data_IF_067374260733
#
_entry.id   IF_067374260733
#
_cell.length_a   1.000
_cell.length_b   1.000
_cell.length_c   1.000
_cell.angle_alpha   90.00
_cell.angle_beta   90.00
_cell.angle_gamma   90.00
#
_symmetry.space_group_name_H-M   'P 1'
#
loop_
_entity.id
_entity.type
_entity.pdbx_description
1 polymer ?
#
# COMPACT_ATOMS: atom_id res chain seq x y z
N UNK A 1 12.83 -34.51 -44.33
CA UNK A 1 13.32 -33.00 -44.39
C UNK A 1 11.65 -32.63 -43.99
N UNK A 2 10.30 -32.89 -43.97
CA UNK A 2 9.05 -32.19 -43.53
C UNK A 2 8.93 -33.02 -41.86
N UNK A 3 9.31 -33.99 -40.92
CA UNK A 3 9.28 -34.21 -39.98
C UNK A 3 10.20 -33.66 -39.02
N UNK A 4 11.13 -32.80 -39.36
CA UNK A 4 12.01 -32.03 -38.36
C UNK A 4 11.66 -30.62 -37.68
N UNK A 5 10.77 -30.00 -38.81
CA UNK A 5 10.30 -28.50 -38.71
C UNK A 5 9.33 -29.01 -37.84
N UNK A 6 8.25 -29.59 -37.83
CA UNK A 6 7.21 -29.78 -36.84
C UNK A 6 7.46 -30.02 -35.35
N UNK A 7 8.75 -30.75 -35.22
CA UNK A 7 9.03 -30.71 -33.96
C UNK A 7 10.08 -29.54 -33.32
N UNK A 8 10.65 -28.72 -33.80
CA UNK A 8 10.90 -27.85 -33.51
C UNK A 8 10.12 -26.60 -33.12
N UNK A 9 8.80 -25.90 -34.00
CA UNK A 9 7.79 -25.33 -34.05
C UNK A 9 7.03 -26.09 -32.38
N UNK A 10 6.70 -27.24 -32.49
CA UNK A 10 6.23 -27.59 -30.80
C UNK A 10 6.79 -27.88 -29.90
N UNK A 11 8.19 -27.64 -30.28
CA UNK A 11 9.48 -27.20 -28.56
C UNK A 11 9.06 -25.81 -28.79
N UNK A 12 9.33 -25.00 -29.50
CA UNK A 12 9.47 -23.44 -29.83
C UNK A 12 7.70 -23.03 -29.32
N UNK A 13 6.40 -23.32 -29.34
CA UNK A 13 5.51 -23.25 -28.93
C UNK A 13 5.53 -23.97 -27.05
N UNK A 14 5.96 -24.64 -26.54
CA UNK A 14 6.11 -25.36 -25.39
C UNK A 14 6.88 -23.92 -24.72
N UNK A 15 7.59 -23.44 -25.23
CA UNK A 15 8.50 -22.62 -24.28
C UNK A 15 8.13 -21.30 -24.10
N UNK A 16 6.86 -20.94 -24.64
CA UNK A 16 6.12 -19.60 -24.60
C UNK A 16 5.46 -20.29 -23.10
N UNK A 17 5.07 -21.29 -22.68
CA UNK A 17 3.88 -20.82 -21.85
C UNK A 17 4.09 -21.09 -20.91
N UNK A 18 5.54 -21.17 -20.19
CA UNK A 18 5.30 -21.11 -18.37
C UNK A 18 5.81 -19.30 -18.50
N UNK A 19 5.06 -18.37 -18.70
CA UNK A 19 4.54 -17.49 -18.32
C UNK A 19 3.18 -17.49 -17.46
N UNK A 20 3.60 -17.62 -15.91
CA UNK A 20 2.30 -17.71 -15.08
C UNK A 20 1.74 -16.21 -15.65
N UNK A 21 0.37 -16.02 -15.91
CA UNK A 21 -0.81 -15.23 -16.15
C UNK A 21 -0.41 -14.01 -14.79
N UNK A 22 -0.10 -12.73 -15.31
CA UNK A 22 -0.34 -11.90 -14.18
C UNK A 22 -1.90 -11.53 -14.22
N UNK A 23 -2.03 -11.64 -12.40
CA UNK A 23 -2.90 -11.25 -12.16
C UNK A 23 -3.27 -9.90 -12.33
N UNK A 24 -4.31 -9.40 -13.55
CA UNK A 24 -4.60 -8.20 -13.40
C UNK A 24 -5.32 -7.85 -13.10
N UNK A 25 -6.19 -6.56 -12.41
CA UNK A 25 -7.43 -5.51 -12.15
C UNK A 25 -7.30 -4.67 -12.99
N UNK A 26 -8.47 -3.86 -13.10
CA UNK A 26 -8.88 -2.70 -13.82
C UNK A 26 -9.15 -1.66 -13.37
N UNK A 27 -8.84 -0.22 -12.95
CA UNK A 27 -9.74 0.17 -12.90
C UNK A 27 -9.51 1.70 -13.31
N UNK A 28 -11.11 2.01 -14.38
CA UNK A 28 -10.68 3.60 -15.04
C UNK A 28 -11.06 4.22 -14.32
N UNK A 29 -10.20 5.36 -14.40
CA UNK A 29 -10.43 6.84 -13.07
C UNK A 29 -11.28 7.71 -14.15
N UNK A 30 -11.22 7.62 -15.27
CA UNK A 30 -12.49 8.51 -16.19
C UNK A 30 -13.52 8.15 -16.59
N UNK A 31 -14.98 9.06 -15.57
CA UNK A 31 -15.92 8.73 -15.54
C UNK A 31 -16.48 7.16 -14.60
N UNK A 32 -15.50 6.52 -13.92
CA UNK A 32 -15.93 5.67 -12.95
C UNK A 32 -16.87 6.47 -12.04
N UNK A 33 -18.16 4.99 -12.29
CA UNK A 33 -19.07 5.42 -11.19
C UNK A 33 -18.71 4.47 -9.59
N UNK A 34 -19.26 4.64 -8.94
CA UNK A 34 -19.62 4.54 -7.39
C UNK A 34 -19.44 2.65 -7.52
N UNK A 35 -20.29 1.72 -8.46
CA UNK A 35 -20.55 0.79 -8.44
C UNK A 35 -18.92 -0.23 -8.96
N UNK A 36 -18.95 0.67 -10.05
CA UNK A 36 -17.25 0.49 -10.98
C UNK A 36 -16.04 0.02 -9.53
N UNK A 37 -16.14 1.42 -9.23
CA UNK A 37 -15.25 1.60 -7.93
C UNK A 37 -15.25 0.59 -6.74
N UNK A 38 -16.32 0.33 -6.05
CA UNK A 38 -16.54 -0.87 -5.13
C UNK A 38 -17.05 -2.23 -5.72
N UNK A 39 -17.10 -2.70 -6.81
CA UNK A 39 -16.43 -3.72 -7.48
C UNK A 39 -14.73 -4.14 -7.88
N UNK A 40 -14.23 -3.12 -8.49
CA UNK A 40 -12.40 -2.99 -8.29
C UNK A 40 -11.84 -3.60 -6.76
N UNK A 41 -12.82 -2.98 -5.77
CA UNK A 41 -11.91 -2.85 -4.65
C UNK A 41 -12.68 -4.56 -4.35
N UNK A 42 -13.66 -4.95 -4.35
CA UNK A 42 -14.13 -6.00 -4.18
C UNK A 42 -13.96 -7.54 -4.93
N UNK A 43 -13.19 -7.10 -6.00
CA UNK A 43 -12.22 -8.00 -6.86
C UNK A 43 -11.06 -8.42 -6.31
N UNK A 44 -10.35 -7.19 -5.86
CA UNK A 44 -9.05 -7.60 -5.19
C UNK A 44 -8.83 -8.37 -3.79
N UNK A 45 -10.24 -7.96 -2.74
CA UNK A 45 -10.30 -8.75 -1.42
C UNK A 45 -10.99 -10.34 -2.02
N UNK A 46 -11.61 -10.69 -3.20
CA UNK A 46 -12.16 -11.90 -3.20
C UNK A 46 -10.49 -12.91 -3.96
N UNK A 47 -9.72 -11.98 -4.67
CA UNK A 47 -8.82 -12.64 -4.45
C UNK A 47 -7.84 -13.15 -4.15
N UNK A 48 -7.30 -12.07 -2.83
CA UNK A 48 -6.55 -12.27 -1.74
C UNK A 48 -7.05 -13.23 -0.67
N UNK A 49 -8.24 -13.24 -0.45
CA UNK A 49 -8.94 -14.19 0.78
C UNK A 49 -8.74 -15.27 0.63
N UNK A 50 -8.68 -15.62 2.03
CA UNK A 50 -9.15 -17.19 2.26
C UNK A 50 -10.29 -17.44 2.79
N UNK A 51 -11.16 -18.40 1.86
CA UNK A 51 -13.00 -18.82 2.23
C UNK A 51 -13.20 -19.33 3.09
N UNK A 52 -12.12 -19.86 3.93
CA UNK A 52 -12.80 -20.61 4.87
C UNK A 52 -11.71 -19.77 5.81
N UNK A 53 -11.38 -18.74 6.08
CA UNK A 53 -10.84 -18.29 7.07
C UNK A 53 -11.18 -16.92 7.79
N UNK A 54 -11.81 -17.13 8.42
CA UNK A 54 -12.47 -15.87 9.41
C UNK A 54 -12.48 -16.36 10.71
N UNK A 55 -12.11 -14.60 11.77
CA UNK A 55 -11.40 -14.09 12.86
C UNK A 55 -12.43 -13.57 13.85
N UNK A 56 -12.13 -14.66 14.82
CA UNK A 56 -13.07 -14.09 15.90
C UNK A 56 -14.78 -14.52 15.82
N UNK A 57 -14.91 -15.53 15.13
CA UNK A 57 -16.71 -15.83 15.27
C UNK A 57 -17.36 -14.13 14.20
N UNK A 58 -16.64 -14.15 13.15
CA UNK A 58 -17.43 -12.44 12.47
C UNK A 58 -17.33 -13.21 10.65
N UNK A 59 -17.88 -12.63 9.85
CA UNK A 59 -17.53 -13.11 8.51
C UNK A 59 -16.76 -12.21 7.57
N UNK A 60 -16.16 -11.35 8.48
CA UNK A 60 -14.83 -10.48 7.87
C UNK A 60 -14.04 -10.98 7.19
N UNK A 61 -14.06 -11.41 5.51
CA UNK A 61 -12.58 -11.50 5.21
C UNK A 61 -11.16 -11.48 5.90
N UNK A 62 -10.36 -12.68 5.31
CA UNK A 62 -9.16 -13.15 6.01
C UNK A 62 -8.19 -13.28 4.85
N UNK A 63 -6.84 -12.43 4.29
CA UNK A 63 -5.90 -12.83 3.34
C UNK A 63 -5.72 -13.97 3.88
N UNK A 64 -5.42 -14.59 2.63
CA UNK A 64 -4.47 -16.17 2.95
C UNK A 64 -2.92 -15.88 2.79
N UNK A 65 -2.86 -16.84 3.86
CA UNK A 65 -1.45 -16.98 4.46
C UNK A 65 -0.49 -16.89 3.43
N UNK A 66 -0.85 -17.79 2.65
CA UNK A 66 0.52 -18.03 1.08
C UNK A 66 -0.28 -17.94 0.40
N UNK A 67 0.12 -16.64 -1.23
CA UNK A 67 -0.23 -16.69 -1.91
C UNK A 67 0.87 -16.50 -2.98
N UNK A 68 -0.05 -16.99 -4.08
CA UNK A 68 1.46 -16.89 -5.36
C UNK A 68 0.41 -17.10 -6.53
N UNK A 69 1.12 -15.93 -7.15
CA UNK A 69 2.04 -15.29 -7.43
C UNK A 69 2.23 -13.89 -6.11
N UNK A 70 3.14 -14.07 -6.18
CA UNK A 70 3.30 -12.81 -4.38
C UNK A 70 2.54 -11.41 -5.00
N UNK A 71 2.65 -10.40 -6.15
CA UNK A 71 1.86 -9.82 -6.42
C UNK A 71 1.22 -9.81 -7.63
N UNK A 72 0.17 -8.81 -7.64
CA UNK A 72 -1.23 -8.78 -8.79
C UNK A 72 -0.71 -6.90 -9.38
N UNK A 73 -1.12 -6.85 -10.61
CA UNK A 73 -0.78 -5.80 -11.22
C UNK A 73 -2.14 -4.94 -11.09
N UNK A 74 -2.27 -3.85 -11.13
CA UNK A 74 -3.66 -2.97 -11.01
C UNK A 74 -3.08 -1.90 -12.43
N UNK A 75 -4.19 -2.05 -13.23
CA UNK A 75 -4.29 -0.77 -14.68
C UNK A 75 -5.15 0.15 -14.52
N UNK A 76 -4.85 0.57 -13.94
CA UNK A 76 -4.91 2.26 -13.55
C UNK A 76 -5.39 3.66 -15.21
N UNK A 77 -7.13 3.33 -15.76
CA UNK A 77 -6.65 3.69 -16.63
C UNK A 77 -7.30 4.98 -16.37
N UNK A 78 -6.74 6.15 -17.44
CA UNK A 78 -6.75 7.25 -17.20
C UNK A 78 -6.93 8.26 -19.06
N UNK A 79 -7.27 9.25 -18.87
CA UNK A 79 -7.32 10.45 -20.13
C UNK A 79 -5.64 10.38 -20.64
N UNK A 80 -4.45 9.96 -19.99
CA UNK A 80 -3.16 10.51 -20.21
C UNK A 80 -2.67 8.79 -20.94
N UNK A 81 -3.87 7.70 -20.33
CA UNK A 81 -2.83 6.60 -20.80
C UNK A 81 -3.12 5.80 -19.38
N UNK A 82 -2.57 4.58 -19.20
CA UNK A 82 -2.60 3.47 -18.63
C UNK A 82 -1.53 3.86 -18.16
N UNK A 83 -1.23 3.74 -16.48
CA UNK A 83 -0.28 3.53 -14.95
C UNK A 83 -0.43 2.15 -14.54
N UNK A 84 0.55 1.74 -14.48
CA UNK A 84 -0.04 0.27 -13.32
C UNK A 84 0.63 0.41 -11.88
N UNK A 85 -0.01 -0.36 -10.97
CA UNK A 85 0.61 -0.29 -9.80
C UNK A 85 1.12 -2.04 -9.67
N UNK A 86 2.51 -2.43 -8.47
CA UNK A 86 2.41 -3.88 -8.13
C UNK A 86 2.18 -3.80 -6.79
N UNK A 87 0.90 -4.46 -6.61
CA UNK A 87 0.59 -4.94 -5.01
C UNK A 87 0.79 -5.98 -4.55
N UNK A 88 1.12 -6.00 -3.43
CA UNK A 88 1.83 -7.37 -3.02
C UNK A 88 0.58 -7.63 -2.15
N UNK A 89 -0.10 -9.00 -2.56
CA UNK A 89 -1.33 -9.82 -2.06
C UNK A 89 -1.50 -9.81 -0.51
N UNK A 90 -0.12 -10.15 0.29
CA UNK A 90 -0.31 -10.53 1.13
C UNK A 90 -0.31 -9.58 2.48
N UNK A 91 -0.63 -8.61 1.81
CA UNK A 91 -0.85 -6.95 2.56
C UNK A 91 -1.35 -6.01 2.32
N UNK A 92 -1.24 -5.95 0.71
CA UNK A 92 -1.78 -4.95 -0.14
C UNK A 92 -1.50 -3.62 -0.57
N UNK A 93 0.48 -3.58 0.33
CA UNK A 93 0.99 -2.81 -0.15
C UNK A 93 1.42 -2.42 -1.50
N UNK A 94 1.46 -0.97 -1.91
CA UNK A 94 1.49 -0.71 -3.27
C UNK A 94 3.58 -0.88 -3.64
N UNK A 95 3.96 -1.54 -4.06
CA UNK A 95 5.86 -1.99 -4.60
C UNK A 95 6.23 -1.26 -4.99
N UNK A 96 5.77 -1.06 -6.57
CA UNK A 96 6.05 -0.10 -7.83
C UNK A 96 5.02 0.12 -8.29
N UNK A 97 5.13 1.06 -9.24
CA UNK A 97 4.19 1.40 -10.21
C UNK A 97 5.37 1.82 -11.95
N UNK A 98 4.35 1.57 -12.96
CA UNK A 98 4.95 1.45 -14.09
C UNK A 98 4.16 2.80 -14.86
N UNK A 99 4.71 3.19 -15.06
CA UNK A 99 4.45 5.09 -16.10
C UNK A 99 5.29 5.10 -17.49
N UNK A 100 4.36 5.72 -18.55
CA UNK A 100 5.38 6.24 -19.18
C UNK A 100 6.28 7.97 -18.90
N UNK A 101 7.63 7.65 -19.37
CA UNK A 101 8.25 9.07 -19.72
C UNK A 101 7.82 9.87 -20.45
N UNK A 102 8.27 11.08 -20.16
CA UNK A 102 8.18 12.15 -21.62
C UNK A 102 8.77 11.85 -22.65
N UNK A 103 9.45 10.59 -22.85
CA UNK A 103 9.99 10.08 -24.42
C UNK A 103 8.81 9.14 -24.19
N UNK A 104 7.54 8.85 -23.64
CA UNK A 104 6.81 7.82 -24.04
C UNK A 104 7.39 6.56 -24.26
N UNK A 105 8.32 6.43 -23.10
CA UNK A 105 9.19 4.96 -23.31
C UNK A 105 8.47 4.39 -21.75
N UNK A 106 8.19 2.91 -21.60
CA UNK A 106 7.83 2.51 -19.96
C UNK A 106 9.32 2.41 -18.87
N UNK A 107 8.62 2.87 -17.70
CA UNK A 107 9.60 2.49 -16.98
C UNK A 107 9.16 1.98 -15.36
N UNK A 108 9.69 0.62 -15.25
CA UNK A 108 8.88 0.93 -13.67
C UNK A 108 9.90 1.47 -12.80
N UNK A 109 9.09 1.81 -11.70
CA UNK A 109 9.80 2.47 -10.60
C UNK A 109 8.96 2.14 -9.30
N UNK A 110 10.16 1.29 -8.45
CA UNK A 110 9.91 0.49 -7.07
C UNK A 110 10.64 0.94 -5.83
N UNK A 111 10.03 0.53 -4.52
CA UNK A 111 10.77 0.49 -3.35
C UNK A 111 11.86 -0.11 -2.94
N UNK A 112 13.28 0.40 -2.79
CA UNK A 112 14.42 -0.29 -2.57
C UNK A 112 14.27 -1.80 -1.83
N UNK A 113 14.36 -3.12 -2.18
CA UNK A 113 14.66 -4.38 -1.22
C UNK A 113 12.95 -4.97 -1.54
N UNK A 114 11.81 -4.16 -1.90
CA UNK A 114 10.69 -4.60 -1.58
C UNK A 114 10.03 -5.76 -2.57
N UNK A 115 10.62 -5.48 -4.22
CA UNK A 115 10.48 -6.12 -5.24
C UNK A 115 11.68 -6.35 -6.12
N UNK A 116 11.63 -7.80 -6.59
CA UNK A 116 12.76 -7.95 -7.16
C UNK A 116 12.62 -7.73 -8.94
N UNK A 117 13.66 -7.37 -9.99
CA UNK A 117 13.90 -7.32 -10.67
C UNK A 117 13.32 -8.23 -11.94
N UNK A 118 13.22 -9.83 -11.53
CA UNK A 118 12.15 -10.85 -11.94
C UNK A 118 10.61 -11.00 -12.26
N UNK A 119 10.48 -9.89 -10.66
CA UNK A 119 9.18 -10.02 -10.15
C UNK A 119 8.77 -8.75 -11.10
N UNK A 120 9.14 -7.75 -11.14
CA UNK A 120 9.10 -6.56 -11.93
C UNK A 120 8.71 -6.78 -13.61
N UNK A 121 9.37 -7.41 -13.98
CA UNK A 121 9.93 -7.84 -15.68
C UNK A 121 8.57 -8.97 -16.12
N UNK A 122 8.12 -9.74 -14.73
CA UNK A 122 7.22 -10.61 -15.19
C UNK A 122 5.65 -9.70 -15.05
N UNK A 123 5.71 -9.05 -13.88
CA UNK A 123 4.58 -7.81 -13.93
C UNK A 123 4.18 -6.97 -14.90
N UNK A 124 5.74 -6.25 -15.76
CA UNK A 124 5.67 -5.00 -16.26
C UNK A 124 6.27 -5.59 -17.49
N UNK A 125 5.83 -6.35 -18.19
CA UNK A 125 6.59 -6.56 -19.62
C UNK A 125 6.44 -5.89 -20.60
N UNK A 126 6.54 -4.75 -20.38
CA UNK A 126 6.78 -3.60 -21.25
C UNK A 126 8.15 -2.34 -20.32
N UNK A 127 8.46 -2.88 -19.33
CA UNK A 127 9.50 -2.29 -18.90
C UNK A 127 11.18 -3.07 -18.14
N UNK A 128 10.91 -4.30 -19.28
CA UNK A 128 11.77 -5.27 -19.10
C UNK A 128 13.51 -4.76 -18.81
N UNK A 129 14.07 -5.41 -17.79
CA UNK A 129 15.77 -5.22 -18.14
C UNK A 129 15.91 -4.12 -16.75
N UNK A 130 17.21 -4.51 -15.90
CA UNK A 130 17.60 -3.45 -14.93
C UNK A 130 17.51 -1.69 -15.79
N UNK A 131 17.67 -1.56 -16.75
CA UNK A 131 17.37 -0.04 -17.48
C UNK A 131 16.64 0.33 -17.67
N UNK A 132 15.43 -0.18 -17.56
CA UNK A 132 14.09 0.16 -17.34
C UNK A 132 13.54 0.54 -15.66
N UNK A 133 14.11 -0.42 -15.37
CA UNK A 133 13.49 0.06 -14.25
C UNK A 133 14.64 1.24 -13.26
N UNK A 134 14.12 1.98 -12.35
CA UNK A 134 14.26 2.98 -11.56
C UNK A 134 14.13 2.63 -9.59
N UNK A 135 14.74 2.77 -9.29
CA UNK A 135 14.73 2.61 -7.48
C UNK A 135 13.96 3.88 -7.04
N UNK A 136 12.86 4.74 -6.10
CA UNK A 136 12.35 4.82 -5.69
C UNK A 136 13.82 5.52 -4.26
N UNK A 137 13.36 7.20 -4.36
CA UNK A 137 14.84 7.48 -3.50
C UNK A 137 13.96 7.74 -2.06
N UNK A 138 12.87 7.30 -1.86
CA UNK A 138 12.28 6.97 -0.33
C UNK A 138 12.20 5.91 -0.39
N UNK A 139 11.23 5.85 1.13
CA UNK A 139 10.73 4.51 1.28
C UNK A 139 9.04 4.34 1.59
N UNK A 140 8.42 3.20 1.39
CA UNK A 140 7.25 2.49 1.27
C UNK A 140 6.47 3.33 2.53
N UNK A 141 7.24 3.97 3.66
CA UNK A 141 6.59 3.66 4.57
C UNK A 141 5.90 5.64 4.63
N UNK A 142 4.30 5.97 5.13
CA UNK A 142 3.96 7.03 5.38
C UNK A 142 4.55 8.14 5.59
N UNK A 143 5.50 8.10 6.22
CA UNK A 143 6.32 9.58 6.66
C UNK A 143 7.11 9.73 5.98
N UNK A 144 7.74 9.00 5.13
CA UNK A 144 8.53 9.23 4.22
C UNK A 144 8.17 9.48 2.74
N UNK A 145 6.93 8.81 2.21
CA UNK A 145 5.63 9.32 1.18
C UNK A 145 5.16 10.74 1.67
N UNK A 146 4.80 10.85 2.74
CA UNK A 146 4.46 12.10 2.91
C UNK A 146 5.54 13.34 2.53
N UNK A 147 6.45 13.58 3.19
CA UNK A 147 7.63 14.16 3.07
C UNK A 147 8.12 14.22 1.58
N UNK A 148 8.31 13.18 0.93
CA UNK A 148 8.83 13.46 -0.47
C UNK A 148 7.71 14.16 -1.18
N UNK A 149 6.11 13.85 -0.75
CA UNK A 149 5.08 14.30 -1.37
C UNK A 149 4.73 16.13 -0.98
N UNK A 150 5.65 16.02 0.10
CA UNK A 150 5.04 17.51 0.84
C UNK A 150 3.75 18.07 1.24
N UNK A 151 2.96 16.39 1.63
CA UNK A 151 2.27 17.02 1.90
C UNK A 151 1.51 15.62 3.18
N UNK A 152 0.75 15.92 4.07
CA UNK A 152 0.13 14.51 4.81
C UNK A 152 -1.03 13.71 4.24
N UNK A 153 -1.37 12.70 4.58
CA UNK A 153 -2.57 12.17 4.17
C UNK A 153 -3.87 12.76 4.46
N UNK A 154 -3.83 13.71 5.77
CA UNK A 154 -4.91 14.59 5.87
C UNK A 154 -5.31 15.47 5.16
N UNK A 155 -3.96 16.08 4.93
CA UNK A 155 -4.11 17.09 3.64
C UNK A 155 -4.32 16.93 1.98
N UNK A 156 -3.89 15.67 1.66
CA UNK A 156 -4.39 15.13 0.44
C UNK A 156 -5.52 14.92 0.26
N UNK A 157 -6.19 14.74 1.44
CA UNK A 157 -7.64 14.09 0.94
C UNK A 157 -8.03 12.64 0.14
N UNK A 158 -9.08 12.51 -0.30
CA UNK A 158 -8.98 11.44 -1.22
C UNK A 158 -10.72 11.78 -2.67
N UNK A 159 -10.75 10.88 -3.09
CA UNK A 159 -11.35 11.11 -4.09
C UNK A 159 -10.65 10.80 -5.76
N UNK A 160 -11.52 9.84 -6.71
CA UNK A 160 -11.32 9.43 -7.62
C UNK A 160 -10.49 10.33 -8.94
N UNK A 161 -11.28 11.39 -8.61
CA UNK A 161 -11.14 12.80 -9.67
C UNK A 161 -9.67 13.23 -9.22
N UNK A 162 -9.05 13.50 -7.64
CA UNK A 162 -7.80 13.75 -7.36
C UNK A 162 -6.92 12.72 -7.80
N UNK A 163 -7.16 11.08 -7.94
CA UNK A 163 -6.64 10.21 -8.19
C UNK A 163 -6.28 10.23 -9.54
N UNK A 164 -7.51 10.83 -10.39
CA UNK A 164 -7.14 10.81 -12.16
C UNK A 164 -5.86 11.74 -12.18
N UNK A 165 -5.59 12.93 -11.86
CA UNK A 165 -4.97 14.14 -11.39
C UNK A 165 -3.71 13.83 -11.27
N UNK A 166 -3.47 13.33 -9.76
CA UNK A 166 -2.14 12.79 -9.67
C UNK A 166 -1.73 11.98 -10.52
N UNK A 167 -1.82 11.17 -10.82
CA UNK A 167 -1.89 9.64 -12.09
C UNK A 167 -1.45 10.84 -13.39
N UNK A 168 -2.25 11.83 -13.75
CA UNK A 168 -1.69 12.54 -14.61
C UNK A 168 -0.41 13.36 -15.00
N UNK A 169 -0.14 13.47 -13.77
CA UNK A 169 0.97 14.22 -13.22
C UNK A 169 2.48 13.17 -13.57
N UNK A 170 2.23 12.07 -13.49
CA UNK A 170 3.36 11.16 -13.63
C UNK A 170 3.19 10.32 -14.61
N UNK A 171 2.27 9.95 -15.77
CA UNK A 171 2.08 8.93 -16.59
C UNK A 171 2.08 9.82 -18.24
N UNK A 172 3.15 9.65 -18.82
CA UNK A 172 3.80 10.24 -20.26
C UNK A 172 4.56 11.76 -19.76
N UNK A 173 4.89 12.26 -18.45
CA UNK A 173 5.70 13.52 -17.90
C UNK A 173 6.71 13.30 -17.44
N UNK A 174 7.48 13.85 -17.88
CA UNK A 174 9.28 14.13 -16.79
C UNK A 174 8.70 13.45 -15.26
N UNK A 175 10.03 12.45 -14.67
CA UNK A 175 9.93 12.32 -13.31
C UNK A 175 9.65 13.48 -12.83
N UNK A 176 9.04 13.73 -11.44
CA UNK A 176 9.36 14.47 -10.42
C UNK A 176 9.03 13.37 -9.08
N UNK A 177 10.24 13.76 -8.44
CA UNK A 177 9.90 13.01 -7.10
C UNK A 177 8.51 13.35 -6.36
N UNK A 178 7.90 14.35 -6.29
CA UNK A 178 7.14 15.19 -5.45
C UNK A 178 5.96 14.62 -5.74
N UNK A 179 5.98 14.44 -7.48
CA UNK A 179 4.38 14.26 -8.09
C UNK A 179 3.94 12.73 -8.16
N UNK A 180 5.56 12.13 -8.19
CA UNK A 180 5.54 10.75 -7.87
C UNK A 180 4.95 9.88 -6.60
N UNK A 181 5.62 11.13 -5.80
CA UNK A 181 5.23 10.38 -4.19
C UNK A 181 3.60 11.07 -3.55
N UNK A 182 3.36 11.95 -4.26
CA UNK A 182 1.50 12.31 -4.79
C UNK A 182 0.82 11.36 -5.32
N UNK A 183 1.07 10.59 -6.29
CA UNK A 183 0.70 9.64 -6.56
C UNK A 183 0.13 8.52 -6.09
N UNK A 184 1.74 8.00 -5.50
CA UNK A 184 1.59 6.73 -4.64
C UNK A 184 1.11 7.05 -3.50
N UNK A 185 1.15 8.35 -2.80
CA UNK A 185 0.10 8.33 -1.74
C UNK A 185 -1.26 8.50 -2.17
N UNK A 186 -2.29 8.24 -3.18
CA UNK A 186 -3.06 8.25 -3.42
C UNK A 186 -3.42 7.34 -4.05
N UNK A 187 -2.54 6.13 -4.96
CA UNK A 187 -2.58 4.84 -4.74
C UNK A 187 -2.85 3.91 -3.95
N UNK A 188 -2.19 4.04 -2.55
CA UNK A 188 -2.51 3.39 -0.92
C UNK A 188 -3.55 4.03 -0.78
N UNK A 189 -3.59 5.04 -0.57
CA UNK A 189 -5.14 5.18 0.10
C UNK A 189 -6.57 4.65 -0.71
N UNK A 190 -6.19 5.36 -1.94
CA UNK A 190 -7.99 4.52 -2.90
C UNK A 190 -7.56 3.32 -3.61
N UNK A 191 -6.86 2.71 -3.21
CA UNK A 191 -6.67 1.10 -3.36
C UNK A 191 -6.04 0.28 -2.44
N UNK A 192 -5.08 0.50 -2.08
CA UNK A 192 -4.37 -0.51 -0.55
C UNK A 192 -5.98 -0.25 0.53
N UNK A 193 -6.04 0.91 0.88
CA UNK A 193 -6.01 1.22 2.45
C UNK A 193 -7.99 1.39 2.19
N UNK A 194 -8.73 1.58 1.26
CA UNK A 194 -10.03 1.62 0.51
C UNK A 194 -10.61 0.01 0.73
N UNK A 195 -9.33 -1.04 0.08
CA UNK A 195 -9.37 -2.76 -0.04
C UNK A 195 -9.61 -2.91 1.90
N UNK A 196 -8.71 -2.72 2.42
CA UNK A 196 -8.43 -2.97 3.79
C UNK A 196 -9.74 -2.84 4.12
N UNK A 197 -10.60 -1.10 4.29
CA UNK A 197 -11.40 -0.77 5.01
C UNK A 197 -12.49 -0.39 4.31
N UNK A 198 -13.64 -1.07 4.69
CA UNK A 198 -15.14 -0.62 3.98
C UNK A 198 -15.51 0.97 4.50
N UNK A 199 -15.16 1.50 5.96
CA UNK A 199 -15.17 2.82 6.09
C UNK A 199 -14.41 3.52 5.21
N UNK A 200 -13.22 3.71 5.07
CA UNK A 200 -12.75 4.27 3.89
C UNK A 200 -13.18 4.54 2.55
N UNK A 201 -13.42 3.11 1.68
CA UNK A 201 -14.25 2.77 0.57
C UNK A 201 -15.82 3.41 0.48
N UNK A 202 -16.66 3.81 1.96
CA UNK A 202 -17.47 4.17 2.27
C UNK A 202 -17.50 6.02 1.97
N UNK A 203 -16.63 5.77 2.69
CA UNK A 203 -16.30 7.57 3.27
C UNK A 203 -16.39 7.99 1.25
N UNK A 204 -15.69 7.42 0.80
CA UNK A 204 -15.39 7.97 -1.04
C UNK A 204 -16.55 7.71 -1.71
N UNK A 205 -17.16 6.66 -1.72
CA UNK A 205 -18.48 6.09 -2.27
C UNK A 205 -19.43 7.50 -1.86
N UNK A 206 -19.84 8.00 -0.46
CA UNK A 206 -20.61 9.22 -0.12
C UNK A 206 -20.39 10.07 -0.71
N UNK A 207 -18.98 10.05 -0.99
CA UNK A 207 -18.67 11.72 -1.79
C UNK A 207 -18.29 11.42 -3.22
N UNK A 208 -18.36 10.44 -3.33
CA UNK A 208 -18.12 10.57 -4.51
C UNK A 208 -18.23 11.24 -5.77
N UNK A 209 -19.50 11.88 -6.16
CA UNK A 209 -19.18 13.53 -6.85
C UNK A 209 -18.38 14.49 -6.76
N UNK A 210 -18.42 14.98 -5.30
CA UNK A 210 -16.92 15.47 -4.57
C UNK A 210 -16.08 15.02 -4.49
N UNK A 211 -15.19 15.94 -4.05
CA UNK A 211 -13.71 15.60 -3.57
C UNK A 211 -13.14 15.97 -2.00
N UNK A 212 -12.98 14.81 -1.54
CA UNK A 212 -12.47 14.96 -0.08
C UNK A 212 -11.34 15.91 0.12
N UNK A 213 -11.36 17.27 1.03
CA UNK A 213 -10.31 17.81 0.69
C UNK A 213 -9.42 17.73 1.83
N UNK A 214 -10.23 17.23 3.22
CA UNK A 214 -9.39 16.59 4.68
C UNK A 214 -9.82 15.33 4.64
N UNK A 215 -9.16 14.36 5.23
CA UNK A 215 -9.89 13.29 5.79
C UNK A 215 -9.69 13.29 7.29
N UNK A 216 -10.49 12.49 7.87
CA UNK A 216 -10.16 12.84 9.19
C UNK A 216 -9.86 12.07 10.32
N UNK A 217 -9.77 12.20 11.54
CA UNK A 217 -8.48 11.64 12.08
C UNK A 217 -8.68 10.02 12.41
N UNK A 218 -9.98 9.48 12.34
CA UNK A 218 -10.37 8.12 12.08
C UNK A 218 -9.92 7.50 10.99
N UNK A 219 -9.85 8.23 10.12
CA UNK A 219 -8.91 7.50 8.41
C UNK A 219 -7.55 7.02 8.75
N UNK A 220 -6.68 7.94 9.81
CA UNK A 220 -5.20 8.12 9.99
C UNK A 220 -5.32 6.95 11.06
N UNK A 221 -6.26 6.62 11.98
CA UNK A 221 -6.33 5.95 13.18
C UNK A 221 -6.27 4.41 11.93
N UNK A 222 -7.15 3.99 11.13
CA UNK A 222 -7.33 3.26 11.01
C UNK A 222 -6.20 2.21 10.37
N UNK A 223 -6.02 2.92 8.88
CA UNK A 223 -4.76 2.72 8.46
C UNK A 223 -3.59 2.13 8.97
N UNK A 224 -3.08 3.11 10.16
CA UNK A 224 -2.33 2.82 11.56
C UNK A 224 -2.44 1.78 12.02
N UNK A 225 -3.64 0.81 12.43
CA UNK A 225 -3.89 0.23 12.93
C UNK A 225 -4.44 -1.33 12.61
N UNK A 226 -4.16 -1.28 11.22
CA UNK A 226 -4.85 -2.52 10.49
C UNK A 226 -4.44 -3.58 11.20
N UNK A 227 -3.15 -3.99 11.31
CA UNK A 227 -2.50 -5.80 11.57
C UNK A 227 -2.77 -5.57 13.43
N UNK A 228 -2.72 -4.33 14.34
CA UNK A 228 -3.29 -4.53 15.91
C UNK A 228 -5.04 -4.69 15.50
N UNK A 229 -6.19 -4.50 14.66
CA UNK A 229 -6.89 -4.79 14.70
C UNK A 229 -7.42 -6.31 14.17
N UNK A 230 -6.55 -6.31 13.51
CA UNK A 230 -6.78 -7.81 12.55
C UNK A 230 -6.15 -8.99 13.68
N UNK A 231 -5.41 -9.03 14.98
CA UNK A 231 -4.79 -9.41 15.75
C UNK A 231 -5.81 -9.55 16.95
N UNK A 232 -6.35 -8.43 16.96
CA UNK A 232 -7.35 -8.12 18.29
C UNK A 232 -8.67 -9.14 17.12
N UNK A 233 -9.14 -9.16 16.68
CA UNK A 233 -10.37 -9.89 15.72
C UNK A 233 -9.85 -11.53 16.01
N UNK A 234 -9.01 -11.60 15.70
CA UNK A 234 -8.76 -12.49 15.52
C UNK A 234 -8.68 -13.57 17.01
N UNK A 235 -8.68 -13.37 17.90
CA UNK A 235 -8.81 -13.24 19.25
C UNK A 235 -9.83 -12.85 19.87
N UNK A 236 -11.25 -12.19 19.40
CA UNK A 236 -12.01 -11.81 19.51
C UNK A 236 -13.11 -12.75 19.83
N UNK A 237 -14.35 -12.77 20.13
CA UNK A 237 -16.07 -13.38 20.52
C UNK A 237 -16.60 -13.04 20.04
N UNK A 238 -17.08 -13.20 19.19
CA UNK A 238 -18.05 -12.49 17.97
C UNK A 238 -18.07 -11.54 17.65
N UNK A 239 -17.09 -11.43 17.01
CA UNK A 239 -16.14 -9.59 16.83
C UNK A 239 -15.71 -8.91 18.11
N UNK A 240 -16.29 -9.18 19.80
CA UNK A 240 -16.26 -8.54 20.54
C UNK A 240 -14.77 -8.71 21.12
N UNK A 241 -14.10 -7.45 21.09
CA UNK A 241 -12.57 -7.75 21.46
C UNK A 241 -12.46 -7.97 23.07
N UNK A 242 -11.53 -9.09 23.39
CA UNK A 242 -10.83 -8.89 24.91
C UNK A 242 -10.66 -8.18 25.52
N UNK A 243 -10.46 -6.89 24.73
CA UNK A 243 -9.75 -6.08 25.80
C UNK A 243 -9.76 -4.77 24.60
N UNK A 244 -10.76 -3.57 25.22
CA UNK A 244 -11.12 -2.46 24.15
C UNK A 244 -9.49 -1.86 23.83
N UNK A 245 -9.38 -1.89 22.47
CA UNK A 245 -8.43 -1.48 21.32
C UNK A 245 -8.28 -0.30 21.50
N UNK A 246 -7.20 0.51 21.92
CA UNK A 246 -7.09 2.15 22.53
C UNK A 246 -6.28 2.40 21.22
N UNK A 247 -7.09 2.80 20.08
CA UNK A 247 -6.33 3.56 19.44
C UNK A 247 -5.77 5.13 19.20
N UNK A 248 -4.96 5.37 19.13
CA UNK A 248 -3.67 6.54 19.25
C UNK A 248 -2.82 6.86 18.62
N UNK A 249 -2.38 7.79 18.00
CA UNK A 249 -1.09 8.00 16.83
C UNK A 249 -0.95 9.59 17.77
N UNK A 250 0.74 9.60 18.10
CA UNK A 250 0.86 11.13 18.18
C UNK A 250 0.66 12.27 16.82
N UNK A 251 0.53 12.99 17.08
CA UNK A 251 0.13 14.27 16.25
C UNK A 251 -1.44 14.24 15.46
N UNK A 252 -1.98 13.09 15.90
CA UNK A 252 -3.69 12.82 15.71
C UNK A 252 -4.36 13.38 17.28
N UNK A 253 -5.42 13.95 16.95
CA UNK A 253 -6.20 14.68 18.27
C UNK A 253 -7.15 13.43 18.84
N UNK A 254 -7.81 12.83 18.17
CA UNK A 254 -8.51 11.75 18.14
C UNK A 254 -7.96 10.48 18.74
N UNK A 255 -8.56 10.08 20.04
CA UNK A 255 -8.42 9.07 20.78
C UNK A 255 -9.69 8.38 20.39
N UNK A 256 -9.67 6.72 19.90
CA UNK A 256 -10.55 6.21 19.64
C UNK A 256 -10.61 4.76 20.25
N UNK A 257 -11.21 4.32 21.14
CA UNK A 257 -11.25 3.16 21.80
C UNK A 257 -12.47 2.51 21.18
N UNK A 258 -12.25 1.41 20.67
CA UNK A 258 -13.14 0.31 20.15
C UNK A 258 -12.76 -1.00 20.77
N UNK A 259 -14.49 -1.30 21.48
CA UNK A 259 -15.18 -2.34 21.47
C UNK A 259 -15.20 -3.65 21.05
N UNK A 260 -15.88 -3.63 19.45
CA UNK A 260 -16.32 -4.50 18.65
C UNK A 260 -15.54 -4.07 17.25
N UNK A 261 -15.22 -5.22 16.70
CA UNK A 261 -14.60 -5.08 15.06
C UNK A 261 -15.60 -4.33 14.32
N UNK A 262 -16.59 -4.54 14.32
CA UNK A 262 -18.14 -3.73 13.38
C UNK A 262 -18.17 -2.28 13.68
N UNK A 263 -17.71 -1.72 14.56
CA UNK A 263 -17.30 -0.15 14.85
C UNK A 263 -16.24 0.20 13.47
N UNK A 264 -15.25 -0.70 13.15
CA UNK A 264 -14.27 -0.26 12.46
C UNK A 264 -15.09 -0.48 10.47
N UNK A 265 -15.90 -0.90 10.22
CA UNK A 265 -16.53 -1.28 9.22
C UNK A 265 -14.85 -1.70 8.16
N UNK A 266 -14.74 -3.26 8.73
CA UNK A 266 -13.56 -3.76 7.88
C UNK A 266 -13.83 -4.33 6.81
N UNK A 267 -13.12 -4.00 5.68
CA UNK A 267 -13.27 -4.78 4.36
C UNK A 267 -12.38 -6.14 4.14
N UNK A 268 -11.41 -6.11 4.70
CA UNK A 268 -10.00 -7.48 4.92
C UNK A 268 -9.45 -7.06 5.79
N UNK A 269 -9.26 -8.48 6.66
CA UNK A 269 -8.31 -8.67 7.79
C UNK A 269 -6.85 -9.37 7.15
N UNK A 270 -5.42 -9.12 7.82
CA UNK A 270 -4.30 -9.19 7.57
C UNK A 270 -4.28 -10.30 8.48
N UNK A 271 -3.96 -11.96 7.66
CA UNK A 271 -3.18 -12.61 7.65
C UNK A 271 -2.34 -12.74 9.18
N UNK A 272 -2.82 -13.38 10.50
CA UNK A 272 -1.84 -13.29 11.71
C UNK A 272 -1.48 -14.78 12.09
N UNK A 273 -0.33 -14.92 11.32
CA UNK A 273 0.64 -16.13 11.94
C UNK A 273 -0.07 -16.62 13.55
N UNK A 274 0.00 -18.02 13.65
CA UNK A 274 -0.53 -18.76 15.11
C UNK A 274 1.03 -18.11 16.42
N UNK A 275 0.23 -17.86 17.52
CA UNK A 275 0.89 -17.46 18.57
C UNK A 275 2.47 -16.87 18.53
N UNK A 276 2.97 -16.70 17.73
CA UNK A 276 4.75 -16.46 17.60
C UNK A 276 4.81 -15.03 16.77
N UNK A 277 3.28 -14.69 16.38
CA UNK A 277 2.90 -13.25 15.85
C UNK A 277 3.16 -11.97 16.64
N UNK A 278 2.64 -12.43 18.09
CA UNK A 278 2.60 -11.32 19.18
C UNK A 278 4.42 -11.45 19.50
N UNK A 279 4.99 -12.13 19.30
CA UNK A 279 6.32 -11.53 19.72
C UNK A 279 7.25 -11.17 18.80
N UNK A 280 6.66 -11.08 17.08
CA UNK A 280 7.08 -10.59 16.21
C UNK A 280 6.75 -9.10 15.90
N UNK A 281 5.64 -8.57 16.91
CA UNK A 281 5.17 -7.28 16.74
C UNK A 281 5.56 -6.92 17.59
N UNK A 282 5.73 -7.50 18.73
CA UNK A 282 6.43 -6.80 20.15
C UNK A 282 7.86 -6.39 19.80
N UNK A 283 8.93 -7.78 19.00
CA UNK A 283 9.89 -7.50 18.16
C UNK A 283 10.01 -5.68 17.21
N UNK A 284 9.20 -5.66 16.84
CA UNK A 284 8.87 -4.29 15.84
C UNK A 284 8.68 -3.33 16.73
N UNK A 285 8.01 -3.41 17.88
CA UNK A 285 7.97 -2.69 18.80
C UNK A 285 9.00 -2.13 19.51
N UNK A 286 9.79 -3.01 20.34
CA UNK A 286 10.77 -2.80 21.01
C UNK A 286 11.88 -2.38 19.99
N UNK A 287 12.50 -2.65 18.82
CA UNK A 287 13.36 -1.83 18.07
C UNK A 287 12.72 -0.42 17.36
N UNK A 288 11.50 0.25 17.50
CA UNK A 288 11.10 0.75 17.58
C UNK A 288 11.43 1.85 18.79
N UNK A 289 10.99 1.28 19.85
CA UNK A 289 11.19 2.25 20.79
C UNK A 289 12.91 2.24 21.17
N UNK A 290 13.64 1.51 20.94
CA UNK A 290 15.27 1.22 21.25
C UNK A 290 15.65 2.03 20.31
N UNK A 291 15.43 3.07 19.16
CA UNK A 291 15.64 3.87 18.18
C UNK A 291 15.63 4.93 18.65
N UNK A 292 14.12 5.20 19.45
CA UNK A 292 13.31 6.47 19.76
C UNK A 292 14.04 6.86 21.28
N UNK A 293 14.86 5.90 21.92
CA UNK A 293 15.75 6.28 23.37
C UNK A 293 17.16 6.50 22.26
N UNK A 294 17.64 6.13 21.58
CA UNK A 294 18.57 6.68 20.90
C UNK A 294 18.86 7.79 20.22
N UNK A 295 17.59 8.17 19.87
CA UNK A 295 17.21 9.67 19.02
C UNK A 295 17.26 10.87 20.15
N UNK A 296 16.91 10.31 21.59
CA UNK A 296 16.63 11.03 22.36
C UNK A 296 18.17 11.98 23.40
N UNK A 297 18.83 9.61 23.54
CA UNK A 297 20.34 10.36 23.87
C UNK A 297 21.25 11.13 23.04
N UNK A 298 21.20 10.83 22.01
CA UNK A 298 22.29 11.55 20.76
C UNK A 298 21.45 13.21 20.77
N UNK A 299 20.68 13.84 20.57
CA UNK A 299 19.87 14.84 21.08
C UNK A 299 20.37 15.70 22.79
N UNK A 300 20.39 14.38 23.85
CA UNK A 300 20.25 15.11 25.04
C UNK A 300 22.25 15.41 24.74
N UNK A 301 22.84 14.60 24.35
CA UNK A 301 24.77 14.65 24.54
C UNK A 301 24.54 15.91 23.85
N UNK A 302 23.95 16.00 22.19
CA UNK A 302 24.22 17.74 21.52
C UNK A 302 24.15 18.68 22.57
N UNK A 303 23.03 18.48 23.03
CA UNK A 303 22.45 20.33 23.90
C UNK A 303 23.67 20.50 24.95
N UNK A 304 23.97 19.24 25.48
CA UNK A 304 24.98 19.21 26.58
C UNK A 304 26.39 19.81 26.15
N UNK A 305 26.39 19.28 24.48
CA UNK A 305 28.16 19.90 24.14
C UNK A 305 27.81 21.20 23.69
N UNK A 306 26.36 22.20 23.37
CA UNK A 306 26.42 23.18 22.91
C UNK A 306 26.30 24.31 24.10
N UNK A 307 25.88 23.41 25.55
CA UNK A 307 26.09 24.36 26.71
C UNK A 307 27.84 24.82 27.32
N UNK A 308 28.56 23.66 26.86
CA UNK A 308 30.03 23.46 27.45
C UNK A 308 30.71 24.60 26.82
N UNK A 309 30.39 24.79 25.17
CA UNK A 309 31.28 25.25 24.23
C UNK A 309 30.51 27.28 24.35
N UNK A 310 29.63 27.12 25.11
CA UNK A 310 28.91 28.56 25.65
C UNK A 310 29.58 29.56 26.76
N UNK A 311 29.82 28.32 27.68
CA UNK A 311 30.66 28.83 28.70
C UNK A 311 31.96 29.44 28.91
N UNK A 312 32.87 28.23 28.25
CA UNK A 312 33.99 28.87 27.39
C UNK A 312 34.38 30.18 26.33
N UNK A 313 33.60 30.82 26.02
CA UNK A 313 33.53 32.05 25.23
C UNK A 313 33.42 33.65 26.02
N UNK A 314 33.16 33.20 27.40
CA UNK A 314 32.81 34.10 28.81
C UNK A 314 34.15 34.43 29.38
N UNK A 315 35.55 34.30 28.82
CA UNK A 315 36.77 34.52 29.62
C UNK A 315 37.89 35.13 28.51
#
# INVERSE_FOLDING_TARGET
MKSWVVLVVTWLIILQSLVSAVITYKLNLHGTTKEQYSSFLKEIRDDVMDPNLHYGGTDIPVIKANLDPRFLRIDLEGSTGTASLAVQRSNLYVLAYLAKNDEKKFRAYYFKNQISTAELDGLFSEAQGTENHQEIEYTEKYPDIEAAAEMTRQDAGLGVKKFAAYMAEVNGKPHVKKNEARFILFAAEMVAEATRFKYIEDLVLEHFEEEIEKVDDKVILLETFWGPISAATKTSYHGKFKKTLRMKKKGIKTKWNVHDVKELNMGILLHIAGNNGLLWIIGLIITFLVILVLIYYVRFIMTKSHRVKKDIKSH
#
